data_IF_479922297751
#
_entry.id   IF_479922297751
#
_cell.length_a   1.000
_cell.length_b   1.000
_cell.length_c   1.000
_cell.angle_alpha   90.00
_cell.angle_beta   90.00
_cell.angle_gamma   90.00
#
_symmetry.space_group_name_H-M   'P 1'
#
loop_
_entity.id
_entity.type
_entity.pdbx_description
1 polymer ?
#
# COMPACT_ATOMS: atom_id res chain seq x y z
N UNK A 1 -5.76 2.38 9.63
CA UNK A 1 -6.00 1.77 8.92
C UNK A 1 -4.97 0.48 9.95
N UNK A 2 -5.09 -0.70 9.86
CA UNK A 2 -5.00 -2.07 10.58
C UNK A 2 -4.10 -2.78 9.70
N UNK A 3 -2.57 -3.36 10.23
CA UNK A 3 -1.96 -4.61 9.40
C UNK A 3 -2.12 -5.49 10.56
N UNK A 4 -1.67 -6.92 9.90
CA UNK A 4 -0.99 -8.17 10.53
C UNK A 4 -0.38 -8.76 10.17
N UNK A 5 0.30 -9.81 10.88
CA UNK A 5 1.24 -10.42 10.35
C UNK A 5 2.42 -10.23 9.65
N UNK A 6 2.63 -8.87 10.39
CA UNK A 6 3.86 -7.93 9.95
C UNK A 6 5.38 -9.08 10.22
N UNK A 7 6.36 -9.60 9.46
CA UNK A 7 7.42 -9.84 9.51
C UNK A 7 8.20 -9.23 10.59
N UNK A 8 8.68 -10.17 11.26
CA UNK A 8 10.01 -9.49 12.50
C UNK A 8 11.00 -8.60 11.59
N UNK A 9 11.27 -7.91 12.38
CA UNK A 9 12.83 -6.69 11.35
C UNK A 9 12.27 -5.73 10.77
N UNK A 10 10.43 -5.71 10.76
CA UNK A 10 10.02 -4.29 9.84
C UNK A 10 10.10 -3.31 10.69
N UNK A 11 10.68 -2.39 10.01
CA UNK A 11 10.81 -1.20 10.28
C UNK A 11 9.68 0.03 9.43
N UNK A 12 9.64 -0.45 7.94
CA UNK A 12 8.79 0.97 7.33
C UNK A 12 7.78 -0.03 6.83
N UNK A 13 6.63 0.01 6.43
CA UNK A 13 5.88 -0.07 5.44
C UNK A 13 5.50 0.62 4.08
N UNK A 14 5.88 -0.19 3.13
CA UNK A 14 5.39 0.74 1.53
C UNK A 14 4.23 0.28 1.18
N UNK A 15 3.50 1.83 0.85
CA UNK A 15 1.94 0.83 0.29
C UNK A 15 2.08 1.72 -1.31
N UNK A 16 1.58 1.14 -2.14
CA UNK A 16 1.09 1.63 -3.79
C UNK A 16 -0.20 0.89 -4.34
N UNK A 17 -0.63 2.14 -4.67
CA UNK A 17 -2.23 1.38 -5.41
C UNK A 17 -1.43 1.69 -7.21
N UNK A 18 -1.96 0.78 -7.73
CA UNK A 18 -1.95 0.72 -9.86
C UNK A 18 -3.03 0.46 -10.07
N UNK A 19 -3.89 1.38 -10.81
CA UNK A 19 -4.68 1.12 -11.62
C UNK A 19 -4.32 0.19 -12.42
N UNK A 20 -4.67 -1.17 -13.05
CA UNK A 20 -4.58 -2.09 -13.92
C UNK A 20 -4.90 -1.62 -15.09
N UNK A 21 -5.82 -0.72 -15.21
CA UNK A 21 -6.12 -0.46 -16.79
C UNK A 21 -5.72 0.75 -17.19
N UNK A 22 -4.85 2.12 -15.72
CA UNK A 22 -4.10 2.78 -16.39
C UNK A 22 -3.13 3.23 -15.59
N UNK A 23 -1.97 2.16 -15.70
CA UNK A 23 -0.98 1.97 -15.10
C UNK A 23 -0.03 2.90 -14.74
N UNK A 24 -0.11 4.27 -15.53
CA UNK A 24 0.92 5.55 -15.66
C UNK A 24 0.12 6.05 -14.43
N UNK A 25 -1.24 6.10 -14.15
CA UNK A 25 -1.96 6.95 -13.77
C UNK A 25 -0.82 6.98 -11.98
N UNK A 26 -0.78 8.32 -11.17
CA UNK A 26 -0.42 8.60 -10.27
C UNK A 26 -1.24 8.24 -8.87
N UNK A 27 -1.85 7.01 -8.59
CA UNK A 27 -2.40 7.13 -7.38
C UNK A 27 -2.24 7.16 -6.10
N UNK A 28 -0.60 7.12 -6.25
CA UNK A 28 -0.27 7.84 -4.91
C UNK A 28 0.10 6.39 -3.90
N UNK A 29 0.36 6.32 -2.48
CA UNK A 29 1.15 5.43 -1.93
C UNK A 29 2.04 6.45 -1.14
N UNK A 30 3.01 5.63 -0.15
CA UNK A 30 3.96 6.07 0.78
C UNK A 30 4.67 5.10 1.53
N UNK A 31 5.61 5.87 2.17
CA UNK A 31 6.29 4.87 2.68
C UNK A 31 5.74 5.42 4.24
N UNK A 32 5.97 4.76 5.58
CA UNK A 32 5.42 4.88 6.74
C UNK A 32 6.69 4.03 7.71
N UNK A 33 6.62 4.77 8.55
CA UNK A 33 7.89 3.68 9.94
C UNK A 33 6.43 3.07 10.45
N UNK A 34 6.97 2.07 11.04
CA UNK A 34 6.27 0.83 11.67
C UNK A 34 6.77 0.69 12.93
N UNK A 35 5.97 1.32 14.26
CA UNK A 35 6.19 0.67 15.05
C UNK A 35 5.90 -0.70 15.93
N UNK A 36 5.19 -1.61 15.29
CA UNK A 36 5.08 -2.49 15.65
C UNK A 36 3.86 -3.03 16.23
N UNK A 37 2.52 -1.83 16.41
CA UNK A 37 1.44 -2.06 16.69
C UNK A 37 0.28 -2.40 16.16
N UNK A 38 0.65 -2.65 15.06
CA UNK A 38 -0.36 -2.93 13.84
C UNK A 38 -1.29 -1.28 13.43
N UNK A 39 -1.39 -0.13 13.96
CA UNK A 39 -2.14 0.94 13.66
C UNK A 39 -1.00 1.78 12.84
N UNK A 40 -2.26 1.75 11.94
CA UNK A 40 -1.11 3.13 10.93
C UNK A 40 -2.26 4.29 11.30
N UNK A 41 -1.44 5.62 11.66
CA UNK A 41 -2.62 6.71 12.09
C UNK A 41 -2.94 6.86 10.68
N UNK A 42 -3.95 8.11 10.54
CA UNK A 42 -4.95 8.07 9.76
C UNK A 42 -3.76 9.80 8.88
N UNK A 43 -3.69 9.40 7.86
CA UNK A 43 -2.71 10.13 6.65
C UNK A 43 -1.59 9.88 6.51
N UNK A 44 -0.95 8.69 7.25
CA UNK A 44 -0.25 8.03 7.22
C UNK A 44 0.76 7.99 5.60
N UNK A 45 -0.63 7.74 4.71
CA UNK A 45 -0.07 7.39 3.64
C UNK A 45 -1.66 8.42 2.61
N UNK A 46 -0.93 8.70 1.27
CA UNK A 46 -2.17 9.62 0.46
C UNK A 46 -2.43 8.77 -0.88
N UNK A 47 -3.36 8.77 -1.03
CA UNK A 47 -3.92 8.08 -2.48
C UNK A 47 -5.06 9.09 -3.34
N UNK A 48 -5.39 9.02 -4.45
CA UNK A 48 -5.70 9.57 -5.53
C UNK A 48 -7.34 8.31 -5.79
N UNK A 49 -7.95 8.62 -5.20
CA UNK A 49 -9.10 7.61 -5.66
C UNK A 49 -9.67 7.10 -6.56
N UNK A 50 -10.40 5.85 -6.96
CA UNK A 50 -11.26 5.57 -8.41
C UNK A 50 -12.28 7.01 -8.75
N UNK A 51 -12.17 7.26 -10.00
CA UNK A 51 -12.63 7.87 -10.79
C UNK A 51 -12.80 8.13 -12.56
N UNK A 52 -12.59 6.69 -12.83
CA UNK A 52 -12.78 6.30 -13.92
C UNK A 52 -13.82 6.82 -14.45
N UNK A 53 -13.83 6.74 -16.18
CA UNK A 53 -15.14 6.89 -16.90
C UNK A 53 -15.22 5.27 -17.26
N UNK A 54 -15.03 4.62 -17.20
CA UNK A 54 -15.52 3.07 -17.00
C UNK A 54 -14.94 1.94 -15.61
N UNK A 55 -15.21 0.91 -15.34
CA UNK A 55 -15.17 0.14 -13.73
C UNK A 55 -13.58 -0.40 -14.46
N UNK A 56 -12.63 0.06 -13.70
CA UNK A 56 -11.27 -0.60 -13.82
C UNK A 56 -10.46 -1.11 -12.69
N UNK A 57 -9.77 -2.21 -12.68
CA UNK A 57 -9.12 -3.60 -11.92
C UNK A 57 -7.80 -2.26 -10.73
N UNK A 58 -7.97 -2.25 -9.69
CA UNK A 58 -7.01 -1.56 -8.84
C UNK A 58 -6.43 -2.85 -7.54
N UNK A 59 -4.76 -2.52 -7.99
CA UNK A 59 -3.92 -3.54 -6.72
C UNK A 59 -3.80 -2.65 -6.18
N UNK A 60 -4.02 -3.17 -4.63
CA UNK A 60 -3.19 -2.30 -3.77
C UNK A 60 -2.02 -3.57 -3.58
N UNK A 61 -1.03 -2.65 -2.88
CA UNK A 61 0.22 -3.69 -2.60
C UNK A 61 1.20 -3.39 -1.41
N UNK A 62 1.36 -3.94 -0.29
CA UNK A 62 1.86 -3.18 1.02
C UNK A 62 3.45 -4.20 0.93
N UNK A 63 4.40 -3.40 1.03
CA UNK A 63 5.61 -4.06 1.15
C UNK A 63 6.28 -4.17 2.99
N UNK A 64 6.42 -4.81 3.70
CA UNK A 64 7.15 -4.67 4.77
C UNK A 64 8.92 -4.86 4.45
N UNK A 65 9.06 -3.82 4.59
CA UNK A 65 10.68 -2.94 4.88
C UNK A 65 11.81 -3.25 6.22
N UNK A 66 13.18 -3.86 6.15
CA UNK A 66 14.07 -3.71 6.85
C UNK A 66 14.58 -2.34 7.07
N UNK A 67 15.33 -2.05 7.89
CA UNK A 67 16.15 -0.75 8.15
C UNK A 67 16.76 -0.37 6.97
N UNK A 68 17.40 -1.27 6.21
CA UNK A 68 17.67 -0.79 5.05
C UNK A 68 17.14 -0.80 3.81
N UNK A 69 16.38 -0.91 4.05
CA UNK A 69 14.77 -1.15 2.25
C UNK A 69 14.62 -2.33 2.17
N UNK A 70 15.15 -3.36 2.75
CA UNK A 70 15.39 -4.91 1.75
C UNK A 70 14.08 -5.28 2.12
N UNK A 71 13.03 -5.84 1.45
CA UNK A 71 11.47 -6.29 1.46
C UNK A 71 11.18 -8.14 2.39
N UNK A 72 11.16 -7.83 3.45
CA UNK A 72 11.01 -8.51 4.56
C UNK A 72 9.59 -9.60 4.20
N UNK A 73 9.15 -9.12 3.20
CA UNK A 73 7.24 -9.75 2.72
C UNK A 73 6.37 -8.39 2.18
N UNK A 74 5.35 -9.30 1.45
CA UNK A 74 4.84 -8.23 0.70
C UNK A 74 3.43 -9.40 0.59
N UNK A 75 1.87 -8.52 0.69
CA UNK A 75 0.94 -8.09 0.46
C UNK A 75 0.13 -7.50 -0.48
N UNK A 76 -0.95 -8.58 -1.43
CA UNK A 76 -1.37 -7.55 -2.53
C UNK A 76 -2.76 -7.72 -2.57
N UNK A 77 -3.74 -7.12 -3.19
CA UNK A 77 -5.00 -7.61 -2.56
C UNK A 77 -5.63 -6.64 -4.17
N UNK A 78 -6.72 -7.14 -4.48
CA UNK A 78 -7.49 -6.92 -6.08
C UNK A 78 -8.72 -6.42 -5.73
N UNK A 79 -8.87 -5.20 -6.25
CA UNK A 79 -10.60 -4.76 -6.70
C UNK A 79 -10.72 -4.15 -8.10
N UNK A 80 -12.08 -4.72 -8.01
CA UNK A 80 -12.65 -3.79 -9.35
C UNK A 80 -13.90 -2.91 -8.66
N UNK A 81 -13.50 -1.48 -9.40
CA UNK A 81 -14.44 -0.62 -9.16
C UNK A 81 -14.64 0.54 -9.41
N UNK A 82 -15.75 0.80 -9.52
CA UNK A 82 -17.06 1.94 -10.24
C UNK A 82 -15.97 3.02 -11.40
#
# INVERSE_FOLDING_TARGET
MRVSDVPAGTEKLRFRMIDLNAPDYPHGGGTVSYNGNGKLPYGAFRYTGPCPPSPHVYQFTVEALDGAGKILGKATAKKRLP
#
